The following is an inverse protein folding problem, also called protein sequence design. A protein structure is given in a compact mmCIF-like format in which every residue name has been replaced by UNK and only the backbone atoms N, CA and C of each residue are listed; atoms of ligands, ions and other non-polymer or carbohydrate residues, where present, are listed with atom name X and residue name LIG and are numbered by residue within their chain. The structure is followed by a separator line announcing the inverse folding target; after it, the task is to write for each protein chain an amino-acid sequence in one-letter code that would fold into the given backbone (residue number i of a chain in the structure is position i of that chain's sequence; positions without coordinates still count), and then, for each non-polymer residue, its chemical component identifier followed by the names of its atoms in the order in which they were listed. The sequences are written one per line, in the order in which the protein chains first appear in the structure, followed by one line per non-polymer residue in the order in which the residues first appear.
data_IF_339574030474
#
_entry.id   IF_339574030474
#
_cell.length_a   1.000
_cell.length_b   1.000
_cell.length_c   1.000
_cell.angle_alpha   90.00
_cell.angle_beta   90.00
_cell.angle_gamma   90.00
#
_symmetry.space_group_name_H-M   'P 1'
#
loop_
_entity.id
_entity.type
_entity.pdbx_description
1 polymer ?
#
# COMPACT_ATOMS: atom_id res chain seq x y z
N UNK A 1 0.99 -4.01 -34.60
CA UNK A 1 1.72 -3.07 -33.51
C UNK A 1 1.24 -3.68 -32.42
N UNK A 2 1.64 -4.27 -31.54
CA UNK A 2 1.62 -4.15 -30.04
C UNK A 2 1.42 -2.89 -29.53
N UNK A 3 0.01 -2.87 -29.31
CA UNK A 3 -1.04 -2.05 -28.08
C UNK A 3 -0.44 -2.78 -26.94
N UNK A 4 0.43 -3.05 -26.10
CA UNK A 4 0.85 -3.36 -24.86
C UNK A 4 -0.76 -2.60 -23.62
N UNK A 5 -1.55 -3.58 -23.97
CA UNK A 5 -2.64 -3.05 -22.91
C UNK A 5 -1.90 -2.86 -21.47
N UNK A 6 -1.97 -1.64 -21.25
CA UNK A 6 -1.97 -1.03 -19.62
C UNK A 6 -2.63 -2.19 -18.88
N UNK A 7 -2.23 -2.90 -18.25
CA UNK A 7 -2.65 -3.88 -17.20
C UNK A 7 -3.18 -2.69 -15.98
N UNK A 8 -4.24 -2.25 -16.01
CA UNK A 8 -4.98 -1.62 -14.83
C UNK A 8 -5.00 -2.47 -13.64
N UNK A 9 -3.22 -2.69 -13.27
CA UNK A 9 -3.03 -2.86 -11.98
C UNK A 9 -3.92 -1.58 -10.79
N UNK A 10 -4.97 -1.56 -10.54
CA UNK A 10 -5.90 -0.36 -9.90
C UNK A 10 -5.37 -0.53 -8.84
N UNK A 11 -4.89 0.76 -8.02
CA UNK A 11 -4.20 0.57 -6.72
C UNK A 11 -5.86 0.65 -5.85
N UNK A 12 -5.59 0.04 -4.52
CA UNK A 12 -6.25 0.05 -3.81
C UNK A 12 -6.87 1.46 -2.87
N UNK A 13 -8.39 1.87 -3.26
CA UNK A 13 -8.31 2.66 -2.48
C UNK A 13 -9.71 2.22 -0.99
N UNK A 14 -9.34 2.72 0.25
CA UNK A 14 -10.10 2.93 1.56
C UNK A 14 -10.56 4.26 1.73
N UNK A 15 -11.59 4.84 1.52
CA UNK A 15 -12.64 6.06 1.44
C UNK A 15 -11.68 7.09 0.57
N UNK A 16 -10.65 8.10 1.76
CA UNK A 16 -9.61 8.93 1.59
C UNK A 16 -8.34 8.33 1.05
N UNK A 17 -8.64 7.19 1.21
CA UNK A 17 -6.98 6.86 1.55
C UNK A 17 -6.60 5.90 0.19
N UNK A 18 -5.30 5.80 -0.32
CA UNK A 18 -5.01 4.84 -1.13
C UNK A 18 -4.02 4.15 -0.77
N UNK A 19 -3.67 2.84 -0.71
CA UNK A 19 -2.85 2.05 -0.35
C UNK A 19 -1.55 2.40 -1.26
N UNK A 20 -0.35 2.66 -1.14
CA UNK A 20 0.64 2.37 -1.19
C UNK A 20 1.77 1.45 -0.24
N UNK A 21 2.76 1.32 -1.28
CA UNK A 21 3.89 0.20 -1.21
C UNK A 21 5.65 0.60 -1.21
N UNK A 22 6.00 0.37 -0.49
CA UNK A 22 7.45 1.26 -0.76
C UNK A 22 8.26 0.13 -0.14
N UNK A 23 9.90 0.41 -0.15
CA UNK A 23 11.18 -0.74 0.19
C UNK A 23 11.54 0.64 1.80
N UNK A 24 11.58 0.31 2.53
CA UNK A 24 12.14 0.85 3.70
C UNK A 24 13.50 0.05 4.39
N UNK A 25 14.68 1.02 4.55
CA UNK A 25 15.70 0.58 4.98
C UNK A 25 15.82 0.29 6.32
N UNK A 26 15.58 -0.42 7.37
CA UNK A 26 15.52 -0.49 8.57
C UNK A 26 16.98 -0.73 8.77
N UNK A 27 16.79 -0.23 10.70
CA UNK A 27 18.28 -0.03 11.61
C UNK A 27 19.54 -0.78 11.35
N UNK A 28 18.75 -2.00 11.06
CA UNK A 28 19.94 -3.31 10.66
C UNK A 28 20.23 -3.57 8.98
N UNK A 29 20.09 -2.31 8.26
CA UNK A 29 20.61 -2.61 7.11
C UNK A 29 19.56 -3.87 6.01
N UNK A 30 18.59 -4.00 6.82
CA UNK A 30 17.69 -5.08 6.16
C UNK A 30 16.42 -3.95 5.12
N UNK A 31 16.51 -4.27 4.53
CA UNK A 31 15.34 -3.86 3.09
C UNK A 31 13.62 -4.12 3.79
N UNK A 32 12.73 -3.42 4.12
CA UNK A 32 11.69 -4.09 4.49
C UNK A 32 10.88 -3.57 3.54
N UNK A 33 9.58 -3.86 2.47
CA UNK A 33 8.78 -3.63 2.01
C UNK A 33 7.67 -3.50 2.82
N UNK A 34 7.00 -2.26 3.32
CA UNK A 34 6.06 -1.90 3.86
C UNK A 34 4.84 -1.30 3.13
N UNK A 35 3.56 -1.69 3.57
CA UNK A 35 2.81 -1.34 3.29
C UNK A 35 1.89 -0.12 4.11
N UNK A 36 1.42 1.25 3.55
CA UNK A 36 0.57 2.40 4.47
C UNK A 36 -0.24 2.82 3.59
N UNK A 37 -1.11 3.45 4.28
CA UNK A 37 -2.24 3.68 3.38
C UNK A 37 -1.95 5.58 3.41
N UNK A 38 -1.86 6.76 2.27
CA UNK A 38 -1.80 7.83 2.26
C UNK A 38 -3.04 8.58 1.35
N UNK A 39 -3.35 9.96 2.03
CA UNK A 39 -4.18 10.95 0.92
C UNK A 39 -3.56 11.26 0.10
N UNK A 40 -2.03 11.46 -0.08
CA UNK A 40 -1.16 12.20 -1.07
C UNK A 40 -0.41 10.85 -1.38
N UNK A 41 -0.04 10.83 -2.64
CA UNK A 41 1.18 9.90 -3.29
C UNK A 41 2.65 10.96 -2.74
N UNK A 42 3.36 9.64 -1.99
CA UNK A 42 4.87 9.87 -1.79
C UNK A 42 5.72 9.64 -3.32
N UNK A 43 6.37 10.17 -4.02
CA UNK A 43 7.49 10.06 -4.84
C UNK A 43 8.44 8.76 -4.44
N UNK A 44 8.34 8.47 -2.80
CA UNK A 44 9.25 7.57 -2.48
C UNK A 44 8.11 6.04 -2.08
N UNK A 45 6.94 5.59 -2.95
CA UNK A 45 5.83 4.50 -2.83
C UNK A 45 5.23 4.63 -4.06
N UNK A 46 4.79 3.75 -4.47
CA UNK A 46 3.93 3.32 -5.49
C UNK A 46 2.65 3.16 -5.14
N UNK A 47 1.92 3.47 -5.88
CA UNK A 47 0.08 2.90 -5.57
C UNK A 47 -0.05 1.44 -5.76
N UNK A 48 -0.44 0.42 -4.93
CA UNK A 48 -0.72 -0.69 -5.24
C UNK A 48 -1.82 -1.73 -4.68
N UNK A 49 -2.34 -2.35 -4.95
CA UNK A 49 -3.29 -3.27 -4.65
C UNK A 49 -3.84 -3.97 -3.61
N UNK A 50 -4.65 -4.43 -2.64
CA UNK A 50 -4.86 -5.12 -1.50
C UNK A 50 -3.77 -6.60 -1.51
N UNK A 51 -2.48 -7.14 -1.16
CA UNK A 51 -2.19 -8.26 -1.15
C UNK A 51 -2.82 -9.13 -0.45
N UNK A 52 -3.35 -10.27 -1.15
CA UNK A 52 -4.17 -11.59 -0.40
C UNK A 52 -3.26 -12.07 0.58
N UNK A 53 -4.54 -12.34 1.63
CA UNK A 53 -4.18 -12.87 3.35
C UNK A 53 -3.67 -11.18 3.70
N UNK A 54 -4.01 -9.97 3.77
CA UNK A 54 -3.93 -8.93 4.19
C UNK A 54 -5.62 -8.24 4.30
N UNK A 55 -5.56 -7.72 5.22
CA UNK A 55 -6.88 -6.94 6.10
C UNK A 55 -6.41 -5.59 6.24
N UNK A 56 -7.25 -4.87 5.90
CA UNK A 56 -7.75 -3.44 6.43
C UNK A 56 -8.62 -3.45 7.97
N UNK A 57 -7.86 -2.62 8.69
CA UNK A 57 -8.10 -2.38 10.06
C UNK A 57 -8.19 -0.76 10.25
N UNK A 58 -9.10 -0.25 10.31
CA UNK A 58 -9.32 1.38 10.98
C UNK A 58 -8.58 1.10 12.35
N UNK A 59 -8.05 2.19 12.64
CA UNK A 59 -6.93 2.63 13.93
C UNK A 59 -8.34 3.23 14.41
N UNK A 60 -9.34 2.85 15.61
CA UNK A 60 -10.19 3.94 16.38
C UNK A 60 -9.44 4.57 16.87
N UNK A 61 -8.58 4.54 17.34
CA UNK A 61 -7.94 5.70 18.52
C UNK A 61 -7.27 6.89 17.60
N UNK A 62 -6.97 6.37 16.19
CA UNK A 62 -6.43 7.38 15.03
C UNK A 62 -6.51 7.88 13.70
N UNK A 63 -8.04 6.82 13.58
CA UNK A 63 -8.59 6.89 12.05
C UNK A 63 -7.90 6.58 10.94
N UNK A 64 -6.65 6.25 11.19
CA UNK A 64 -5.68 5.52 9.72
C UNK A 64 -5.67 4.46 10.15
N UNK A 65 -5.96 3.92 8.64
CA UNK A 65 -6.34 2.80 7.86
C UNK A 65 -4.71 2.47 7.67
N UNK A 66 -4.53 0.86 8.16
CA UNK A 66 -3.50 -0.49 9.03
C UNK A 66 -3.77 -1.54 8.12
N UNK A 67 -2.47 -1.89 6.95
CA UNK A 67 -2.80 -3.03 6.54
C UNK A 67 -2.32 -4.36 7.63
N UNK A 68 -3.22 -4.88 8.22
CA UNK A 68 -2.77 -5.70 9.05
C UNK A 68 -2.80 -7.34 8.01
N UNK A 69 -1.28 -8.03 8.55
CA UNK A 69 -1.43 -9.84 7.79
C UNK A 69 -2.66 -10.47 8.54
N UNK A 70 -3.33 -11.17 8.02
CA UNK A 70 -4.63 -12.17 7.97
C UNK A 70 -3.47 -13.00 8.52
N UNK A 71 -4.14 -14.13 9.20
CA UNK A 71 -3.12 -15.28 9.98
C UNK A 71 -3.26 -16.61 9.26
#
# INVERSE_FOLDING_TARGET
MPEWETVDESPFTFGEYTLYTKEVKLRGGRLQRIYFFSKKGKDDADPCAKPEGYEVKVNERTGLPLLKKSK
#
